data_IF_204364548385
#
_entry.id   IF_204364548385
#
_cell.length_a   1.000
_cell.length_b   1.000
_cell.length_c   1.000
_cell.angle_alpha   90.00
_cell.angle_beta   90.00
_cell.angle_gamma   90.00
#
_symmetry.space_group_name_H-M   'P 1'
#
loop_
_entity.id
_entity.type
_entity.pdbx_description
1 polymer ?
#
# COMPACT_ATOMS: atom_id res chain seq x y z
N UNK A 1 -8.25 6.02 -22.95
CA UNK A 1 -7.74 4.76 -21.97
C UNK A 1 -6.80 4.06 -21.72
N UNK A 2 -5.78 4.20 -20.92
CA UNK A 2 -4.47 3.97 -21.21
C UNK A 2 -4.43 3.07 -19.72
N UNK A 3 -4.56 1.62 -20.44
CA UNK A 3 -4.74 0.17 -19.60
C UNK A 3 -3.10 -0.37 -19.70
N UNK A 4 -2.27 0.16 -19.15
CA UNK A 4 -1.14 -0.40 -17.94
C UNK A 4 -1.22 0.00 -16.58
N UNK A 5 -2.37 -0.64 -15.98
CA UNK A 5 -2.54 -0.99 -14.52
C UNK A 5 -1.82 -2.53 -14.88
N UNK A 6 -0.83 -2.91 -14.03
CA UNK A 6 -0.18 -4.21 -14.36
C UNK A 6 -1.33 -5.39 -13.28
N UNK A 7 -1.77 -6.23 -14.04
CA UNK A 7 -2.52 -7.12 -13.70
C UNK A 7 -2.77 -7.92 -12.11
N UNK A 8 -1.11 -7.59 -11.48
CA UNK A 8 -1.22 -7.93 -10.17
C UNK A 8 -1.67 -6.96 -8.95
N UNK A 9 -2.32 -5.51 -9.74
CA UNK A 9 -3.25 -4.63 -8.75
C UNK A 9 -4.43 -5.12 -8.30
N UNK A 10 -5.00 -5.45 -8.89
CA UNK A 10 -6.47 -6.76 -8.55
C UNK A 10 -6.39 -7.61 -7.78
N UNK A 11 -5.00 -8.22 -7.80
CA UNK A 11 -4.76 -9.64 -7.02
C UNK A 11 -4.60 -9.07 -5.77
N UNK A 12 -3.48 -7.95 -5.37
CA UNK A 12 -3.80 -7.65 -4.49
C UNK A 12 -5.01 -6.59 -3.32
N UNK A 13 -5.73 -6.45 -4.55
CA UNK A 13 -7.03 -5.25 -3.92
C UNK A 13 -7.20 -7.09 -3.57
N UNK A 14 -8.10 -7.93 -4.10
CA UNK A 14 -8.74 -8.84 -3.55
C UNK A 14 -7.98 -9.73 -2.40
N UNK A 15 -6.55 -9.58 -2.22
CA UNK A 15 -5.73 -10.08 -1.12
C UNK A 15 -6.84 -9.00 0.58
N UNK A 16 -6.24 -7.49 -0.11
CA UNK A 16 -6.77 -6.98 0.88
C UNK A 16 -8.56 -7.15 1.38
N UNK A 17 -9.19 -7.38 0.17
CA UNK A 17 -10.72 -7.80 0.65
C UNK A 17 -10.66 -9.08 1.51
N UNK A 18 -9.96 -9.92 1.28
CA UNK A 18 -10.11 -10.92 1.96
C UNK A 18 -9.25 -10.63 3.63
N UNK A 19 -8.16 -10.10 3.85
CA UNK A 19 -7.76 -9.63 5.00
C UNK A 19 -8.89 -8.78 5.75
N UNK A 20 -9.58 -8.00 4.93
CA UNK A 20 -10.50 -7.43 6.00
C UNK A 20 -11.42 -8.05 6.46
N UNK A 21 -12.37 -9.26 5.37
CA UNK A 21 -13.21 -10.25 5.73
C UNK A 21 -12.88 -11.26 6.64
N UNK A 22 -11.89 -11.78 7.24
CA UNK A 22 -10.85 -13.07 7.81
C UNK A 22 -9.90 -12.42 8.67
N UNK A 23 -9.00 -11.13 8.74
CA UNK A 23 -8.42 -11.12 9.80
C UNK A 23 -8.67 -9.96 10.77
N UNK A 24 -8.76 -10.42 12.26
CA UNK A 24 -9.14 -9.01 12.93
C UNK A 24 -7.91 -8.58 13.75
N UNK A 25 -7.94 -7.77 13.04
CA UNK A 25 -6.53 -6.87 13.84
C UNK A 25 -6.54 -6.25 15.21
N UNK A 26 -5.43 -6.45 15.94
CA UNK A 26 -5.80 -6.82 17.62
C UNK A 26 -4.79 -5.56 17.72
N UNK A 27 -5.08 -4.60 18.29
CA UNK A 27 -4.83 -3.18 18.59
C UNK A 27 -4.48 -3.48 20.53
N UNK A 28 -3.32 -3.36 20.80
CA UNK A 28 -3.97 -3.06 22.29
C UNK A 28 -2.78 -1.80 22.79
N UNK A 29 -2.88 -1.06 23.64
CA UNK A 29 -2.36 -0.46 24.47
C UNK A 29 -1.91 -0.83 25.65
N UNK A 30 -0.60 -1.16 26.42
CA UNK A 30 -0.04 -1.34 27.52
C UNK A 30 1.21 -0.35 27.67
N UNK A 31 0.56 0.10 29.09
CA UNK A 31 1.82 1.21 29.62
C UNK A 31 2.04 2.17 28.68
N UNK A 32 1.10 2.96 27.36
CA UNK A 32 1.64 3.80 26.15
C UNK A 32 2.86 2.93 25.51
N UNK A 33 2.35 1.53 25.52
CA UNK A 33 3.55 1.03 24.36
C UNK A 33 2.05 0.03 23.51
N UNK A 34 2.26 0.26 21.66
CA UNK A 34 1.29 0.17 20.91
C UNK A 34 2.14 -1.65 21.21
N UNK A 35 0.79 -2.20 21.29
CA UNK A 35 1.10 -3.63 21.12
C UNK A 35 0.23 -4.58 20.20
N UNK A 36 0.33 -5.60 19.47
CA UNK A 36 -0.22 -5.79 17.84
C UNK A 36 0.11 -5.76 16.97
N UNK A 37 -0.86 -5.28 16.15
CA UNK A 37 -0.67 -4.95 15.06
C UNK A 37 -0.85 -2.92 14.97
N UNK A 38 0.31 -2.50 14.64
CA UNK A 38 0.22 -1.18 14.95
C UNK A 38 -0.47 -0.37 13.78
N UNK A 39 -0.99 -0.93 12.49
CA UNK A 39 -1.43 -0.54 11.65
C UNK A 39 -2.60 -1.93 10.55
N UNK A 40 -3.53 -1.97 10.37
CA UNK A 40 -4.37 -2.22 9.21
C UNK A 40 -4.51 -1.83 8.33
N UNK A 41 -5.25 -2.67 6.90
CA UNK A 41 -5.30 -2.29 5.97
C UNK A 41 -6.87 -1.42 5.90
N UNK A 42 -7.28 -1.24 6.63
CA UNK A 42 -8.74 -0.32 7.05
C UNK A 42 -8.07 1.26 7.55
N UNK A 43 -7.13 0.97 8.11
CA UNK A 43 -6.70 2.32 8.27
C UNK A 43 -5.54 3.49 7.68
N UNK A 44 -5.31 2.40 6.38
CA UNK A 44 -4.20 3.08 5.07
C UNK A 44 -5.15 4.11 4.68
N UNK A 45 -4.58 5.54 4.53
CA UNK A 45 -5.15 6.48 3.79
C UNK A 45 -5.64 6.31 2.02
N UNK A 46 -6.32 6.24 1.62
CA UNK A 46 -7.29 6.22 0.62
C UNK A 46 -7.40 7.79 -0.19
N UNK A 47 -7.17 8.95 0.30
CA UNK A 47 -7.21 9.86 -1.06
C UNK A 47 -8.42 10.38 -1.66
N UNK A 48 -9.61 9.71 -1.06
CA UNK A 48 -10.69 9.52 -2.31
C UNK A 48 -11.38 10.75 -2.15
N UNK A 49 -11.17 11.46 -1.01
CA UNK A 49 -12.15 12.81 -0.89
C UNK A 49 -11.17 14.00 -1.73
N UNK A 50 -10.14 13.55 -2.41
CA UNK A 50 -9.40 14.47 -3.30
C UNK A 50 -8.41 14.31 -4.78
N UNK A 51 -9.24 12.84 -4.96
CA UNK A 51 -9.11 12.65 -6.34
C UNK A 51 -10.12 12.91 -7.31
N UNK A 52 -9.48 12.96 -8.56
CA UNK A 52 -10.74 13.80 -9.58
C UNK A 52 -11.87 12.71 -9.67
N UNK A 53 -12.87 13.36 -10.23
CA UNK A 53 -14.41 12.92 -10.45
C UNK A 53 -14.23 11.54 -11.17
N UNK A 54 -13.40 11.43 -11.95
CA UNK A 54 -13.27 10.68 -13.27
C UNK A 54 -12.27 9.51 -12.95
N UNK A 55 -11.58 9.71 -11.94
CA UNK A 55 -10.40 8.10 -11.22
C UNK A 55 -11.56 7.85 -10.50
N UNK A 56 -12.37 8.53 -10.03
CA UNK A 56 -13.06 7.90 -8.68
C UNK A 56 -14.15 7.11 -9.50
N UNK A 57 -14.60 7.57 -10.62
CA UNK A 57 -15.94 7.00 -11.46
C UNK A 57 -15.00 5.41 -11.94
N UNK A 58 -13.61 5.67 -12.37
CA UNK A 58 -13.07 4.65 -12.80
C UNK A 58 -12.71 3.33 -11.63
N UNK A 59 -12.31 4.16 -10.64
CA UNK A 59 -12.28 2.61 -9.13
C UNK A 59 -13.60 2.35 -8.91
N UNK A 60 -14.91 3.38 -8.30
CA UNK A 60 -16.45 2.53 -8.67
C UNK A 60 -16.16 0.94 -9.62
N UNK A 61 -16.34 1.43 -10.78
CA UNK A 61 -16.10 0.44 -12.15
C UNK A 61 -15.50 -1.01 -11.27
N UNK A 62 -14.36 -0.56 -11.49
CA UNK A 62 -13.43 -1.46 -10.74
C UNK A 62 -13.82 -2.19 -9.09
N UNK A 63 -14.68 -1.24 -8.48
CA UNK A 63 -14.66 -2.11 -7.11
C UNK A 63 -16.16 -3.38 -7.77
N UNK A 64 -16.87 -2.46 -8.56
CA UNK A 64 -18.23 -3.43 -8.89
C UNK A 64 -17.67 -4.63 -9.52
N UNK A 65 -16.64 -4.54 -10.28
CA UNK A 65 -16.23 -5.70 -11.35
C UNK A 65 -15.86 -6.70 -9.93
N UNK A 66 -14.65 -6.13 -8.79
CA UNK A 66 -14.31 -7.00 -8.16
C UNK A 66 -15.65 -7.76 -6.75
N UNK A 67 -16.38 -7.09 -6.38
CA UNK A 67 -17.36 -7.29 -5.83
C UNK A 67 -18.05 -8.20 -6.13
N UNK A 68 -18.35 -8.44 -7.65
CA UNK A 68 -19.21 -9.62 -8.15
C UNK A 68 -18.90 -10.89 -8.34
N UNK A 69 -17.13 -10.84 -8.59
CA UNK A 69 -16.31 -12.13 -8.00
C UNK A 69 -16.10 -12.12 -6.83
N UNK A 70 -16.06 -11.50 -5.61
CA UNK A 70 -15.92 -12.17 -4.39
C UNK A 70 -16.96 -12.55 -3.52
N UNK A 71 -18.40 -11.77 -4.26
CA UNK A 71 -19.85 -12.33 -3.62
C UNK A 71 -19.98 -13.41 -3.38
N UNK A 72 -19.72 -14.03 -4.19
CA UNK A 72 -19.91 -15.75 -4.37
C UNK A 72 -18.70 -16.63 -3.53
N UNK A 73 -17.83 -15.85 -3.02
CA UNK A 73 -16.77 -16.67 -2.08
C UNK A 73 -17.12 -16.83 -0.65
N UNK A 74 -17.00 -17.62 0.11
CA UNK A 74 -17.55 -18.60 1.33
C UNK A 74 -16.82 -17.46 2.34
N UNK A 75 -15.27 -17.34 2.22
CA UNK A 75 -15.21 -16.32 3.14
C UNK A 75 -15.24 -14.52 3.05
N UNK A 76 -16.21 -13.92 2.21
CA UNK A 76 -16.42 -12.92 1.73
C UNK A 76 -17.62 -12.53 2.95
N UNK A 77 -17.71 -11.69 3.33
CA UNK A 77 -18.46 -10.94 4.18
C UNK A 77 -18.99 -9.61 3.61
N UNK A 78 -20.14 -9.18 3.13
CA UNK A 78 -20.35 -7.79 2.62
C UNK A 78 -20.31 -6.92 3.91
N UNK A 79 -21.15 -6.97 5.06
CA UNK A 79 -21.31 -6.59 6.14
C UNK A 79 -19.32 -5.92 6.58
N UNK A 80 -18.82 -6.82 6.33
CA UNK A 80 -17.05 -6.09 6.62
C UNK A 80 -16.80 -5.52 5.75
N UNK A 81 -17.05 -5.45 4.37
CA UNK A 81 -16.31 -5.04 3.15
C UNK A 81 -17.29 -4.62 2.05
N UNK A 82 -18.06 -3.80 2.51
CA UNK A 82 -18.97 -3.19 0.93
C UNK A 82 -18.42 -2.52 0.34
N UNK A 83 -19.44 -2.57 -0.78
CA UNK A 83 -18.65 -2.28 -1.82
C UNK A 83 -17.95 -1.07 -1.72
N UNK A 84 -18.09 0.39 -0.76
CA UNK A 84 -17.59 1.52 -0.61
C UNK A 84 -16.46 1.26 -0.40
N UNK A 85 -15.80 0.19 0.25
CA UNK A 85 -14.94 -0.76 1.39
C UNK A 85 -14.05 -1.04 0.17
N UNK A 86 -14.39 -1.69 -1.06
CA UNK A 86 -13.96 -2.61 -1.73
C UNK A 86 -12.96 -1.00 -2.38
N UNK A 87 -14.27 0.45 -3.05
CA UNK A 87 -13.70 1.35 -3.59
C UNK A 87 -12.56 2.35 -2.62
N UNK A 88 -12.49 1.98 -1.18
CA UNK A 88 -11.44 2.62 -0.48
C UNK A 88 -9.77 1.73 -0.64
N UNK A 89 -10.54 0.48 -0.75
CA UNK A 89 -8.72 -0.35 -0.91
C UNK A 89 -8.05 -0.29 -2.12
N UNK A 90 -8.91 0.38 -3.58
CA UNK A 90 -8.50 0.94 -4.57
C UNK A 90 -7.28 2.10 -4.22
N UNK A 91 -8.01 3.29 -3.61
CA UNK A 91 -7.49 4.54 -3.53
C UNK A 91 -6.51 4.12 -2.34
N UNK A 92 -6.89 3.21 -1.21
CA UNK A 92 -5.47 2.68 -0.10
C UNK A 92 -4.25 2.13 -1.35
N UNK A 93 -4.86 1.28 -2.10
CA UNK A 93 -3.68 0.51 -2.78
C UNK A 93 -2.88 1.80 -3.30
N UNK A 94 -3.66 2.43 -4.18
CA UNK A 94 -2.40 3.71 -5.33
C UNK A 94 -2.03 4.38 -4.45
N UNK A 95 -2.11 4.86 -3.40
CA UNK A 95 -1.67 6.22 -1.79
C UNK A 95 -0.51 5.47 -1.22
N UNK A 96 -0.30 4.11 -1.41
CA UNK A 96 0.09 3.42 -0.58
C UNK A 96 1.29 1.88 -0.49
N UNK A 97 0.77 1.95 -2.11
CA UNK A 97 1.68 0.43 -2.38
C UNK A 97 3.20 1.18 -2.81
N UNK A 98 4.02 -0.16 -2.29
CA UNK A 98 5.21 0.21 -2.99
C UNK A 98 6.40 -0.90 -4.37
N UNK A 99 6.72 -0.15 -4.22
CA UNK A 99 7.17 -0.83 -5.81
C UNK A 99 8.62 -1.48 -5.18
N UNK A 100 8.43 -2.82 -5.60
CA UNK A 100 9.56 -3.54 -4.96
C UNK A 100 10.56 -3.98 -5.92
N UNK A 101 11.38 -3.28 -5.77
CA UNK A 101 13.02 -3.60 -6.43
C UNK A 101 13.57 -4.13 -5.80
N UNK A 102 14.79 -5.02 -7.05
CA UNK A 102 15.56 -5.91 -7.11
C UNK A 102 16.97 -5.02 -7.54
N UNK A 103 18.14 -5.29 -7.18
CA UNK A 103 19.47 -5.13 -7.88
C UNK A 103 19.72 -5.94 -8.93
N UNK A 104 19.39 -5.36 -10.67
CA UNK A 104 19.90 -5.25 -11.86
C UNK A 104 21.52 -5.31 -11.83
N UNK A 105 22.48 -6.64 -11.70
CA UNK A 105 23.80 -6.64 -11.53
C UNK A 105 24.24 -6.62 -13.56
N UNK A 106 23.29 -6.79 -14.27
CA UNK A 106 23.73 -7.11 -15.40
C UNK A 106 23.23 -5.64 -16.50
N UNK A 107 22.55 -5.00 -15.89
CA UNK A 107 22.42 -3.59 -16.01
C UNK A 107 23.65 -2.98 -16.59
N UNK A 108 23.78 -2.17 -17.65
CA UNK A 108 25.26 -1.53 -18.46
C UNK A 108 26.02 -0.39 -17.52
N UNK A 109 26.69 -0.06 -17.28
CA UNK A 109 27.52 0.87 -16.21
C UNK A 109 26.92 2.34 -16.78
N UNK A 110 26.06 2.95 -16.00
CA UNK A 110 25.75 4.16 -15.81
C UNK A 110 24.18 4.38 -16.33
N UNK A 111 23.39 2.84 -16.48
CA UNK A 111 22.03 3.08 -16.07
C UNK A 111 21.86 2.61 -14.73
N UNK A 112 20.46 3.15 -14.25
CA UNK A 112 19.52 2.76 -13.14
C UNK A 112 19.66 1.10 -13.07
N UNK A 113 20.59 0.55 -12.19
CA UNK A 113 20.85 -0.66 -11.52
C UNK A 113 19.66 -1.13 -10.59
N UNK A 114 18.38 -0.56 -10.72
CA UNK A 114 17.30 -1.20 -9.71
C UNK A 114 15.80 -1.52 -10.66
N UNK A 115 15.74 -2.61 -10.97
CA UNK A 115 14.38 -3.02 -11.42
C UNK A 115 13.55 -3.46 -10.79
N UNK A 116 11.87 -3.01 -11.05
CA UNK A 116 10.70 -2.92 -10.26
C UNK A 116 10.11 -4.79 -10.31
N UNK A 117 10.19 -5.48 -9.51
CA UNK A 117 9.89 -6.87 -9.69
C UNK A 117 8.21 -7.31 -9.34
N UNK A 118 7.76 -6.29 -8.53
CA UNK A 118 6.34 -6.71 -7.55
C UNK A 118 6.08 -5.15 -7.01
N UNK A 119 4.77 -5.01 -7.12
CA UNK A 119 3.45 -4.22 -5.79
C UNK A 119 3.62 -5.06 -4.99
N UNK A 120 3.48 -4.00 -3.94
CA UNK A 120 3.27 -4.41 -1.95
C UNK A 120 2.63 -3.75 -1.50
N UNK A 121 2.35 -3.97 -0.48
CA UNK A 121 1.70 -3.33 0.62
C UNK A 121 2.12 -3.74 1.80
N UNK A 122 2.90 -2.59 2.42
CA UNK A 122 3.61 -2.83 4.11
C UNK A 122 3.09 -1.68 4.89
N UNK A 123 1.87 -2.14 5.95
CA UNK A 123 1.02 -0.55 6.65
C UNK A 123 2.02 0.29 7.49
N UNK A 124 3.19 -0.56 8.07
CA UNK A 124 3.55 -0.39 8.92
C UNK A 124 4.58 1.13 8.10
N UNK A 125 5.20 1.13 7.09
CA UNK A 125 5.86 1.54 6.51
C UNK A 125 5.12 2.46 5.48
N UNK A 126 4.00 2.61 5.46
CA UNK A 126 2.94 3.38 4.80
C UNK A 126 2.60 5.02 6.02
N UNK A 127 3.17 4.50 7.15
CA UNK A 127 3.18 5.73 8.37
C UNK A 127 3.77 6.71 7.88
N UNK A 128 5.20 6.36 6.95
CA UNK A 128 5.89 7.22 7.09
C UNK A 128 5.94 8.57 5.76
N UNK A 129 5.88 9.35 6.00
CA UNK A 129 5.83 10.62 5.12
C UNK A 129 6.74 10.57 3.85
N UNK A 130 6.32 11.70 3.06
CA UNK A 130 6.96 11.94 1.92
C UNK A 130 7.80 13.19 2.09
N UNK A 131 8.88 13.38 1.79
CA UNK A 131 9.97 14.31 1.76
C UNK A 131 11.08 14.16 0.57
N UNK A 132 11.21 15.42 0.38
CA UNK A 132 12.49 15.13 -1.12
C UNK A 132 13.39 15.15 -0.73
N UNK A 133 14.08 15.52 0.70
CA UNK A 133 14.87 15.06 1.30
C UNK A 133 15.17 14.78 2.82
N UNK A 134 14.77 13.26 2.48
CA UNK A 134 14.78 12.42 3.63
C UNK A 134 15.39 12.25 4.34
N UNK A 135 15.12 11.88 5.81
CA UNK A 135 15.72 11.13 6.53
C UNK A 135 16.23 9.44 6.84
N UNK A 136 15.18 8.97 6.14
CA UNK A 136 15.21 7.80 6.15
C UNK A 136 15.10 6.85 4.41
N UNK A 137 15.36 5.35 4.45
CA UNK A 137 15.23 4.73 2.93
C UNK A 137 14.40 3.71 3.24
N UNK A 138 13.79 3.13 2.33
CA UNK A 138 13.69 1.52 2.09
C UNK A 138 14.25 1.01 1.12
N UNK A 139 14.17 -0.05 2.14
CA UNK A 139 15.18 -1.39 1.08
C UNK A 139 14.98 -2.61 1.37
N UNK A 140 14.96 -3.45 -0.15
CA UNK A 140 13.90 -4.12 0.20
C UNK A 140 15.37 -5.70 -0.41
N UNK A 141 15.03 -7.03 0.21
CA UNK A 141 15.86 -7.74 -0.09
C UNK A 141 14.48 -9.47 -0.51
N UNK A 142 13.79 -9.61 -1.41
CA UNK A 142 12.91 -10.03 -2.01
C UNK A 142 11.56 -8.90 -1.90
N UNK A 143 10.75 -9.74 -0.84
CA UNK A 143 9.25 -9.48 -0.23
C UNK A 143 9.71 -8.73 0.81
N UNK A 144 10.54 -8.48 1.68
CA UNK A 144 11.29 -7.84 3.12
C UNK A 144 11.14 -6.46 2.75
N UNK A 145 10.81 -5.67 3.52
CA UNK A 145 11.37 -4.51 3.14
C UNK A 145 11.88 -4.27 5.08
N UNK A 146 13.02 -3.16 4.68
CA UNK A 146 13.49 -2.79 5.55
C UNK A 146 13.72 -0.88 5.83
N UNK A 147 13.42 -0.44 6.77
CA UNK A 147 14.01 1.10 6.37
C UNK A 147 14.82 1.65 7.27
N UNK A 148 15.81 2.42 7.04
CA UNK A 148 16.98 2.47 7.06
C UNK A 148 16.82 4.10 7.70
N UNK A 149 17.94 4.65 8.55
CA UNK A 149 17.87 5.82 8.74
C UNK A 149 19.48 6.07 7.87
N UNK A 150 19.07 7.46 7.18
CA UNK A 150 20.31 8.07 6.19
C UNK A 150 20.91 8.55 7.54
N UNK A 151 20.32 9.07 8.44
CA UNK A 151 21.36 10.13 8.79
C UNK A 151 20.94 10.20 11.09
N UNK A 152 21.26 10.80 11.34
CA UNK A 152 20.90 10.51 13.22
C UNK A 152 19.57 11.39 12.93
N UNK A 153 18.45 10.73 13.85
CA UNK A 153 17.08 11.02 13.71
C UNK A 153 16.85 11.16 14.90
N UNK A 154 16.59 11.92 15.34
CA UNK A 154 16.40 13.24 16.56
C UNK A 154 14.84 12.31 17.66
N UNK A 155 14.85 12.04 19.00
CA UNK A 155 13.57 11.57 19.49
C UNK A 155 12.67 12.86 19.35
N UNK A 156 11.48 12.72 19.07
CA UNK A 156 10.74 13.49 18.00
C UNK A 156 10.33 13.46 16.81
N UNK A 157 11.59 13.70 16.33
CA UNK A 157 11.54 13.92 14.92
C UNK A 157 11.06 12.58 14.35
N UNK A 158 10.12 13.46 13.25
CA UNK A 158 9.25 12.63 12.03
C UNK A 158 10.39 11.77 11.49
N UNK A 159 10.11 10.52 11.15
CA UNK A 159 10.74 9.90 9.54
C UNK A 159 10.06 10.11 8.45
N UNK A 160 10.65 10.55 7.34
CA UNK A 160 10.39 10.16 6.28
C UNK A 160 11.58 9.73 4.93
N UNK A 161 10.69 9.44 4.06
CA UNK A 161 11.20 8.69 2.87
C UNK A 161 10.92 9.37 1.92
N UNK A 162 11.55 9.11 0.30
CA UNK A 162 11.65 9.72 -0.34
C UNK A 162 10.25 8.43 -1.36
N UNK A 163 9.15 9.09 -1.37
CA UNK A 163 8.39 8.66 -2.92
C UNK A 163 8.70 8.95 -4.12
N UNK A 164 8.55 8.85 -5.42
CA UNK A 164 8.61 9.40 -6.40
C UNK A 164 6.79 9.62 -6.56
N UNK A 165 6.55 10.87 -7.17
CA UNK A 165 5.00 11.27 -7.43
C UNK A 165 5.44 11.31 -8.76
N UNK A 166 5.09 10.22 -9.36
CA UNK A 166 4.57 10.08 -11.00
C UNK A 166 3.07 9.93 -11.02
N UNK A 167 2.55 11.30 -11.31
CA UNK A 167 1.47 11.72 -12.00
C UNK A 167 1.49 11.14 -13.32
#
# INVERSE_FOLDING_TARGET
>A
MNLHQPMNSYILIVKMIYEICTHKAEKSMVDGVVTGDYTDIIDLCDNIDIIQPSMLSSYEQIATLLHSIVQSEPWYSDSLCPLSTITSCIGKLYSNRFAVTTIDLSAPLGRSFTQETAIALYPLLSLANHRCTPNATVVFDGLKATLRALQPIHKGEEITVLSKNEF
#
